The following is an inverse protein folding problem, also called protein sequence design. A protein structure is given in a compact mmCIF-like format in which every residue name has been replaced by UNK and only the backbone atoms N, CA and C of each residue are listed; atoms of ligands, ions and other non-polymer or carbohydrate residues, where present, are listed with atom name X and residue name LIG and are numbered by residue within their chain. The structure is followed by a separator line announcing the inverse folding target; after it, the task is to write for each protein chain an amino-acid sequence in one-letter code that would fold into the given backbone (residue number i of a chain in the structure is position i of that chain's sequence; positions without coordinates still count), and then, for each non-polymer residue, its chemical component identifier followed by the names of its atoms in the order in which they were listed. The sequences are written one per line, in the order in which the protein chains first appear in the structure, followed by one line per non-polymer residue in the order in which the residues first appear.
data_IF_218396721018
#
_entry.id   IF_218396721018
#
_cell.length_a   1.000
_cell.length_b   1.000
_cell.length_c   1.000
_cell.angle_alpha   90.00
_cell.angle_beta   90.00
_cell.angle_gamma   90.00
#
_symmetry.space_group_name_H-M   'P 1'
#
loop_
_entity.id
_entity.type
_entity.pdbx_description
1 polymer ?
#
# COMPACT_ATOMS: atom_id res chain seq x y z
N UNK A 1 -16.76 12.12 8.17
CA UNK A 1 -17.75 11.89 7.40
C UNK A 1 -17.29 11.00 5.97
N UNK A 2 -17.86 9.73 5.73
CA UNK A 2 -17.98 8.90 4.83
C UNK A 2 -18.59 8.91 3.41
N UNK A 3 -17.59 9.10 2.43
CA UNK A 3 -18.57 9.64 1.20
C UNK A 3 -18.78 8.59 0.54
N UNK A 4 -19.50 8.58 -0.08
CA UNK A 4 -19.99 7.45 -1.35
C UNK A 4 -18.95 8.13 -2.37
N UNK A 5 -18.44 6.92 -3.27
CA UNK A 5 -17.60 7.34 -4.21
C UNK A 5 -18.41 7.65 -5.68
N UNK A 6 -17.75 8.87 -6.22
CA UNK A 6 -18.35 9.06 -7.27
C UNK A 6 -19.14 8.02 -8.49
N UNK A 7 -20.46 8.67 -9.18
CA UNK A 7 -20.99 7.37 -10.00
C UNK A 7 -20.10 6.87 -10.85
N UNK A 8 -19.41 7.64 -11.59
CA UNK A 8 -18.47 7.01 -12.39
C UNK A 8 -17.60 6.17 -12.04
N UNK A 9 -16.78 6.01 -10.90
CA UNK A 9 -15.76 5.29 -10.02
C UNK A 9 -16.45 4.16 -10.26
N UNK A 10 -17.78 4.35 -9.35
CA UNK A 10 -18.57 2.81 -9.30
C UNK A 10 -18.79 2.28 -10.37
N UNK A 11 -19.25 2.91 -11.22
CA UNK A 11 -20.09 2.00 -12.82
C UNK A 11 -18.42 1.53 -13.14
N UNK A 12 -17.13 2.25 -13.28
CA UNK A 12 -15.59 1.36 -14.31
C UNK A 12 -15.35 0.48 -12.80
N UNK A 13 -15.63 0.39 -12.02
CA UNK A 13 -15.16 -0.87 -11.08
C UNK A 13 -15.82 -1.79 -11.00
N UNK A 14 -17.51 -1.78 -11.85
CA UNK A 14 -18.05 -2.71 -11.68
C UNK A 14 -17.85 -3.49 -13.15
N UNK A 15 -17.60 -2.87 -14.32
CA UNK A 15 -17.11 -2.94 -15.59
C UNK A 15 -15.63 -3.24 -15.30
N UNK A 16 -14.95 -3.22 -14.54
CA UNK A 16 -13.69 -3.61 -14.70
C UNK A 16 -13.70 -5.00 -13.88
N UNK A 17 -14.57 -5.72 -12.69
CA UNK A 17 -14.48 -6.64 -11.89
C UNK A 17 -15.16 -7.60 -12.98
N UNK A 18 -16.00 -7.77 -14.05
CA UNK A 18 -16.84 -8.35 -14.82
C UNK A 18 -15.26 -8.56 -16.05
N UNK A 19 -14.52 -8.08 -16.41
CA UNK A 19 -13.49 -7.92 -17.83
C UNK A 19 -12.50 -9.49 -17.06
N UNK A 20 -11.73 -9.77 -17.60
CA UNK A 20 -11.13 -11.22 -17.63
C UNK A 20 -10.05 -10.18 -17.07
N UNK A 21 -9.01 -11.03 -16.38
CA UNK A 21 -7.96 -10.48 -15.20
C UNK A 21 -6.71 -10.92 -16.09
N UNK A 22 -6.30 -10.10 -17.55
CA UNK A 22 -5.15 -10.42 -18.62
C UNK A 22 -4.13 -9.58 -18.48
N UNK A 23 -3.21 -9.48 -18.65
CA UNK A 23 -2.59 -8.04 -19.19
C UNK A 23 -2.84 -7.22 -19.90
N UNK A 24 -3.60 -7.54 -20.88
CA UNK A 24 -4.13 -6.42 -21.46
C UNK A 24 -5.24 -6.03 -20.79
N UNK A 25 -6.24 -6.68 -20.50
CA UNK A 25 -7.33 -5.50 -19.72
C UNK A 25 -6.35 -4.94 -18.53
N UNK A 26 -5.87 -5.42 -17.96
CA UNK A 26 -4.78 -4.29 -16.76
C UNK A 26 -4.51 -3.20 -17.74
N UNK A 27 -3.55 -3.24 -18.62
CA UNK A 27 -2.85 -1.98 -19.28
C UNK A 27 -4.08 -1.13 -19.89
N UNK A 28 -5.22 -1.92 -20.88
CA UNK A 28 -6.38 -0.81 -20.82
C UNK A 28 -6.90 -0.06 -20.28
N UNK A 29 -6.85 -1.09 -18.92
CA UNK A 29 -7.51 -0.27 -17.54
C UNK A 29 -7.06 1.07 -16.88
N UNK A 30 -5.95 0.46 -16.91
CA UNK A 30 -4.26 1.70 -16.62
C UNK A 30 -4.81 2.83 -17.31
N UNK A 31 -4.61 2.84 -18.86
CA UNK A 31 -5.02 3.64 -19.84
C UNK A 31 -6.19 4.48 -19.68
N UNK A 32 -7.45 3.74 -19.50
CA UNK A 32 -8.47 4.47 -19.32
C UNK A 32 -9.19 5.11 -18.08
N UNK A 33 -8.66 4.47 -17.29
CA UNK A 33 -8.94 4.89 -15.27
C UNK A 33 -7.78 6.24 -15.55
N UNK A 34 -6.70 6.50 -15.85
CA UNK A 34 -5.86 7.78 -16.21
C UNK A 34 -6.54 8.60 -17.07
N UNK A 35 -7.20 8.55 -18.29
CA UNK A 35 -7.45 9.19 -18.79
C UNK A 35 -8.81 9.92 -18.37
N UNK A 36 -9.86 9.04 -18.11
CA UNK A 36 -10.97 9.20 -17.74
C UNK A 36 -11.08 9.51 -15.98
N UNK A 37 -10.49 8.89 -15.37
CA UNK A 37 -10.89 8.29 -14.08
C UNK A 37 -9.58 9.28 -13.02
N UNK A 38 -9.51 10.17 -13.24
CA UNK A 38 -8.42 11.03 -12.70
C UNK A 38 -8.95 10.82 -10.83
N UNK A 39 -7.82 11.08 -10.43
CA UNK A 39 -7.97 11.02 -8.91
C UNK A 39 -8.59 12.46 -8.38
N UNK A 40 -9.73 12.05 -7.62
CA UNK A 40 -10.69 13.00 -6.98
C UNK A 40 -9.85 14.76 -6.49
N UNK A 41 -10.20 15.75 -6.99
CA UNK A 41 -9.06 17.10 -6.57
C UNK A 41 -9.42 17.44 -5.20
N UNK A 42 -10.05 16.90 -4.28
CA UNK A 42 -10.48 16.74 -2.86
C UNK A 42 -10.27 15.51 -2.30
N UNK A 43 -9.47 15.32 -1.39
CA UNK A 43 -9.49 13.65 -0.18
C UNK A 43 -11.11 13.53 -0.33
N UNK A 44 -11.02 12.44 -0.90
CA UNK A 44 -12.57 11.36 -0.85
C UNK A 44 -12.59 10.12 -0.04
N UNK A 45 -12.46 10.33 1.17
CA UNK A 45 -12.36 8.44 1.94
C UNK A 45 -13.42 7.98 1.32
N UNK A 46 -13.03 6.67 1.32
CA UNK A 46 -14.15 5.03 0.94
C UNK A 46 -13.16 4.16 1.60
N UNK A 47 -14.35 3.78 1.71
CA UNK A 47 -14.36 1.75 2.67
C UNK A 47 -14.90 0.96 1.08
N UNK A 48 -13.96 0.14 1.23
CA UNK A 48 -14.22 -1.03 0.20
C UNK A 48 -13.75 -2.00 0.53
N UNK A 49 -14.86 -3.42 -0.07
CA UNK A 49 -13.98 -4.41 0.02
C UNK A 49 -13.14 -4.89 -1.44
N UNK A 50 -11.91 -4.80 -1.06
CA UNK A 50 -10.69 -5.21 -1.79
C UNK A 50 -10.43 -6.61 -2.10
N UNK A 51 -11.02 -6.86 -3.55
CA UNK A 51 -10.48 -8.38 -4.03
C UNK A 51 -11.46 -9.33 -3.57
N UNK A 52 -12.60 -9.21 -3.36
CA UNK A 52 -13.76 -9.78 -2.65
C UNK A 52 -14.13 -9.75 -1.45
N UNK A 53 -13.30 -9.38 -0.69
CA UNK A 53 -13.06 -9.69 1.06
C UNK A 53 -12.17 -8.71 1.91
N UNK A 54 -11.14 -7.86 1.39
CA UNK A 54 -10.08 -7.59 2.33
C UNK A 54 -10.78 -5.94 2.24
N UNK A 55 -10.97 -5.66 3.61
CA UNK A 55 -11.09 -4.45 4.17
C UNK A 55 -10.31 -3.36 3.63
N UNK A 56 -10.81 -1.97 3.14
CA UNK A 56 -9.71 -0.88 2.79
C UNK A 56 -10.46 0.29 2.90
N UNK A 57 -9.99 1.29 3.70
CA UNK A 57 -10.23 2.42 3.64
C UNK A 57 -9.50 3.71 2.78
N UNK A 58 -9.94 3.89 1.68
CA UNK A 58 -8.68 4.01 0.39
C UNK A 58 -9.21 5.89 0.09
N UNK A 59 -8.39 6.77 -0.08
CA UNK A 59 -8.55 8.15 -0.41
C UNK A 59 -8.72 8.23 -1.94
N UNK A 60 -9.59 8.44 -2.39
CA UNK A 60 -9.84 8.94 -4.07
C UNK A 60 -9.05 9.60 -4.75
N UNK A 61 -8.49 10.95 -4.21
CA UNK A 61 -7.63 11.99 -4.22
C UNK A 61 -5.96 11.76 -4.48
N UNK A 62 -5.86 10.19 -3.42
CA UNK A 62 -4.37 9.80 -4.18
C UNK A 62 -4.16 8.74 -5.52
N UNK A 63 -3.24 8.95 -6.26
CA UNK A 63 -3.24 7.67 -7.40
C UNK A 63 -3.43 6.54 -7.05
N UNK A 64 -2.69 6.23 -5.82
CA UNK A 64 -3.01 4.50 -5.66
C UNK A 64 -4.31 4.23 -4.97
N UNK A 65 -4.98 5.48 -4.09
CA UNK A 65 -6.25 4.94 -3.59
C UNK A 65 -7.18 4.71 -4.84
N UNK A 66 -6.95 5.77 -5.79
CA UNK A 66 -7.94 5.70 -7.24
C UNK A 66 -8.05 4.38 -7.74
N UNK A 67 -6.62 3.67 -7.93
CA UNK A 67 -6.29 2.78 -9.06
C UNK A 67 -6.82 1.28 -8.52
N UNK A 68 -6.25 1.35 -7.08
CA UNK A 68 -7.37 0.16 -6.58
C UNK A 68 -8.41 0.25 -6.12
N UNK A 69 -9.14 0.92 -5.87
CA UNK A 69 -10.60 1.97 -5.93
C UNK A 69 -11.56 1.36 -7.36
N UNK A 70 -10.81 1.67 -8.35
CA UNK A 70 -11.44 1.35 -10.02
C UNK A 70 -10.62 -0.23 -9.90
N UNK A 71 -9.86 -0.73 -10.04
CA UNK A 71 -9.80 -1.77 -10.54
C UNK A 71 -9.48 -3.00 -9.50
N UNK A 72 -9.72 -2.48 -7.99
CA UNK A 72 -9.78 -3.49 -7.36
C UNK A 72 -8.71 -4.70 -6.98
N UNK A 73 -9.07 -6.40 -7.59
CA UNK A 73 -7.75 -6.98 -7.78
C UNK A 73 -7.55 -7.25 -9.11
N UNK A 74 -7.89 -6.19 -9.78
CA UNK A 74 -6.96 -6.33 -11.49
C UNK A 74 -5.62 -5.15 -11.30
N UNK A 75 -5.59 -4.77 -10.03
CA UNK A 75 -4.35 -3.63 -9.85
C UNK A 75 -3.38 -5.27 -9.50
N UNK A 76 -2.32 -4.75 -10.05
CA UNK A 76 -1.31 -6.12 -10.04
C UNK A 76 -2.13 -7.39 -10.44
N UNK A 77 -2.85 -7.53 -10.71
CA UNK A 77 -3.57 -8.73 -10.67
C UNK A 77 -2.46 -10.23 -11.37
N UNK A 78 -1.36 -10.39 -11.99
CA UNK A 78 -0.87 -11.06 -12.05
C UNK A 78 0.37 -11.41 -11.01
N UNK A 79 1.00 -10.49 -10.65
CA UNK A 79 1.83 -10.18 -9.22
C UNK A 79 1.16 -10.66 -8.14
N UNK A 80 -0.18 -10.25 -7.78
CA UNK A 80 -1.33 -10.77 -6.77
C UNK A 80 -1.55 -12.23 -6.97
N UNK A 81 -2.08 -12.89 -8.18
CA UNK A 81 -2.38 -13.89 -8.42
C UNK A 81 -0.91 -15.01 -7.83
N UNK A 82 0.17 -14.97 -8.25
CA UNK A 82 0.97 -15.73 -7.49
C UNK A 82 1.35 -15.43 -6.41
N UNK A 83 1.51 -13.94 -5.65
CA UNK A 83 2.26 -13.73 -4.34
C UNK A 83 0.36 -14.69 -2.84
N UNK A 84 -0.89 -14.90 -3.78
CA UNK A 84 -1.24 -15.39 -3.19
C UNK A 84 -1.66 -16.83 -3.22
N UNK A 85 -0.74 -17.65 -4.29
CA UNK A 85 -0.54 -18.69 -3.95
C UNK A 85 0.54 -19.58 -3.07
N UNK A 86 1.98 -18.25 -2.98
CA UNK A 86 2.86 -18.10 -2.06
C UNK A 86 2.44 -18.02 -0.61
N UNK A 87 1.56 -16.80 -0.44
CA UNK A 87 1.03 -16.79 0.90
C UNK A 87 1.03 -18.00 1.83
N UNK A 88 -0.30 -18.96 0.79
CA UNK A 88 -0.82 -19.79 1.07
C UNK A 88 0.15 -20.83 2.18
N UNK A 89 0.85 -20.90 1.62
CA UNK A 89 2.22 -21.96 2.30
C UNK A 89 2.79 -21.04 3.07
N UNK A 90 3.08 -19.76 2.72
CA UNK A 90 4.06 -19.08 4.00
C UNK A 90 3.85 -19.22 5.66
N UNK A 91 4.59 -19.78 6.23
CA UNK A 91 4.54 -19.71 7.92
C UNK A 91 5.02 -18.16 7.99
N UNK A 92 5.67 -16.89 7.45
CA UNK A 92 6.12 -15.64 7.95
C UNK A 92 6.46 -15.12 6.53
N UNK A 93 5.70 -13.42 6.40
CA UNK A 93 5.84 -12.50 5.00
C UNK A 93 6.08 -11.77 5.70
N UNK A 94 7.11 -11.07 4.83
CA UNK A 94 7.86 -9.76 4.76
C UNK A 94 7.29 -8.69 3.85
N UNK A 95 6.43 -8.03 3.89
CA UNK A 95 6.52 -6.85 2.70
C UNK A 95 7.04 -5.65 3.35
N UNK A 96 8.04 -5.50 2.15
CA UNK A 96 8.92 -4.18 2.21
C UNK A 96 7.88 -3.01 1.54
N UNK A 97 8.16 -1.81 1.99
CA UNK A 97 7.28 -0.69 1.44
C UNK A 97 5.91 -1.17 1.15
N UNK A 98 4.98 -1.58 2.40
CA UNK A 98 3.58 -1.84 2.24
C UNK A 98 2.42 -1.04 1.74
N UNK A 99 2.64 0.37 2.05
CA UNK A 99 1.76 1.29 1.75
C UNK A 99 0.17 1.28 2.09
N UNK A 100 -0.45 0.98 1.71
CA UNK A 100 -1.78 0.82 2.08
C UNK A 100 -2.16 -0.69 2.40
N UNK A 101 -1.12 -1.69 2.43
CA UNK A 101 -0.94 -2.79 3.03
C UNK A 101 -1.70 -3.66 1.89
N UNK A 102 -1.59 -3.97 0.13
CA UNK A 102 -2.21 -4.53 -0.47
C UNK A 102 -1.61 -6.03 -0.64
N UNK A 103 -0.11 -6.26 -0.08
CA UNK A 103 0.06 -7.45 -0.23
C UNK A 103 0.45 -8.23 1.05
N UNK A 104 0.33 -7.09 2.34
CA UNK A 104 0.24 -7.74 3.76
C UNK A 104 -1.00 -8.50 4.26
N UNK A 105 -2.13 -7.64 3.47
CA UNK A 105 -3.41 -7.86 3.69
C UNK A 105 -4.06 -9.03 2.88
N UNK A 106 -3.39 -9.41 1.43
CA UNK A 106 -3.60 -10.46 1.18
C UNK A 106 -3.47 -11.51 1.50
N UNK A 107 -1.36 -11.32 1.70
CA UNK A 107 -0.98 -13.12 2.70
C UNK A 107 -2.11 -13.12 3.69
N UNK A 108 -2.28 -12.10 4.50
CA UNK A 108 -3.05 -12.67 5.89
C UNK A 108 -4.64 -12.98 5.77
N UNK A 109 -4.97 -12.84 4.74
CA UNK A 109 -6.35 -13.15 4.25
C UNK A 109 -6.14 -14.73 3.66
N UNK A 110 -5.16 -14.76 2.67
CA UNK A 110 -5.58 -16.54 2.21
C UNK A 110 -4.72 -17.28 3.24
N UNK A 111 -4.08 -16.58 3.77
CA UNK A 111 -3.20 -17.52 4.92
C UNK A 111 -3.23 -17.24 6.69
N UNK A 112 -4.45 -17.18 7.15
CA UNK A 112 -4.76 -16.12 8.61
C UNK A 112 -3.70 -17.07 9.86
N UNK A 113 -3.09 -17.89 9.14
CA UNK A 113 -2.02 -18.53 9.90
C UNK A 113 -0.98 -18.07 10.39
N UNK A 114 -0.39 -17.46 8.94
CA UNK A 114 0.82 -16.93 8.81
C UNK A 114 1.43 -15.83 9.46
N UNK A 115 2.70 -15.29 10.44
CA UNK A 115 2.81 -14.35 10.49
C UNK A 115 3.14 -13.38 9.27
N UNK A 116 2.81 -12.21 9.30
CA UNK A 116 3.30 -10.78 8.50
C UNK A 116 3.45 -9.69 8.91
N UNK A 117 4.94 -9.11 8.64
CA UNK A 117 5.63 -8.14 8.98
C UNK A 117 5.59 -7.15 8.26
N UNK A 118 5.10 -6.06 7.84
CA UNK A 118 4.60 -5.11 6.65
C UNK A 118 5.17 -3.50 7.31
N UNK A 119 6.45 -3.27 6.38
CA UNK A 119 7.33 -2.43 7.15
C UNK A 119 6.55 -0.94 5.92
N UNK A 120 6.39 -0.07 6.49
CA UNK A 120 6.08 1.45 5.96
C UNK A 120 7.29 2.57 6.38
N UNK A 121 7.72 3.22 5.52
CA UNK A 121 8.33 4.59 5.99
C UNK A 121 7.78 6.13 6.20
N UNK A 122 6.48 6.05 5.34
CA UNK A 122 5.76 7.28 4.96
C UNK A 122 4.68 7.27 6.77
N UNK A 123 4.87 7.91 7.88
CA UNK A 123 4.37 8.09 9.24
C UNK A 123 3.03 8.02 8.67
N UNK A 124 2.16 8.74 7.77
CA UNK A 124 1.15 8.62 7.76
C UNK A 124 0.68 7.12 6.68
N UNK A 125 1.08 6.78 5.97
CA UNK A 125 0.21 5.89 5.50
C UNK A 125 0.67 4.66 6.33
N UNK A 126 2.04 4.42 7.03
CA UNK A 126 1.48 3.64 8.06
C UNK A 126 0.58 3.51 9.08
N UNK A 127 0.41 4.70 9.39
CA UNK A 127 -1.09 5.14 10.41
C UNK A 127 -2.62 4.66 9.52
N UNK A 128 -2.37 4.49 8.58
CA UNK A 128 -3.71 4.04 7.12
C UNK A 128 -3.14 2.59 7.34
N UNK A 129 -2.11 2.05 6.79
CA UNK A 129 -1.71 0.70 6.95
C UNK A 129 -1.72 -0.36 8.49
N UNK A 130 -2.30 0.35 9.90
CA UNK A 130 -1.94 -0.38 11.01
C UNK A 130 -4.04 -0.04 10.93
N UNK A 131 -4.60 0.98 10.68
CA UNK A 131 -6.25 1.17 10.42
C UNK A 131 -6.36 -0.36 9.82
N UNK A 132 -6.43 -0.47 8.33
CA UNK A 132 -6.11 -1.61 7.57
C UNK A 132 -5.91 -3.37 8.51
N UNK A 133 -4.95 -3.08 9.19
CA UNK A 133 -4.22 -4.36 9.25
C UNK A 133 -5.21 -4.50 11.23
N UNK A 134 -5.65 -4.28 11.68
CA UNK A 134 -6.43 -3.79 12.71
C UNK A 134 -7.68 -5.41 12.98
N UNK A 135 -8.16 -5.70 11.52
CA UNK A 135 -9.01 -6.93 11.45
C UNK A 135 -7.74 -8.48 11.17
N UNK A 136 -6.35 -8.39 10.94
CA UNK A 136 -5.56 -9.37 10.89
C UNK A 136 -4.94 -9.44 12.20
N UNK A 137 -4.81 -10.12 13.44
CA UNK A 137 -3.79 -10.23 14.44
C UNK A 137 -2.87 -10.96 14.48
N UNK A 138 -2.74 -11.26 13.14
CA UNK A 138 -1.18 -11.39 12.87
C UNK A 138 -0.24 -10.74 12.17
N UNK A 139 -1.01 -9.56 11.90
CA UNK A 139 -0.09 -8.39 11.20
C UNK A 139 0.85 -7.73 11.73
N UNK A 140 2.22 -7.30 12.24
CA UNK A 140 3.09 -6.53 12.46
C UNK A 140 3.15 -4.91 11.54
N UNK A 141 2.47 -4.34 12.08
CA UNK A 141 3.16 -2.93 10.97
C UNK A 141 4.33 -2.11 12.05
N UNK A 142 5.53 -2.44 10.89
CA UNK A 142 6.57 -1.30 11.35
C UNK A 142 6.66 -0.82 10.47
N UNK A 143 6.63 0.69 11.22
CA UNK A 143 6.92 2.62 10.81
C UNK A 143 8.62 2.57 10.52
N UNK A 144 9.05 2.08 9.79
CA UNK A 144 10.31 2.10 9.68
C UNK A 144 10.85 1.97 8.11
N UNK A 145 12.14 2.90 7.73
CA UNK A 145 12.58 2.34 6.22
C UNK A 145 13.63 1.45 6.72
N UNK A 146 13.61 -0.05 5.18
CA UNK A 146 14.59 -0.96 5.24
C UNK A 146 16.00 -0.56 4.57
N UNK A 147 17.64 -0.50 5.43
CA UNK A 147 18.42 0.22 4.79
C UNK A 147 19.43 -0.98 5.38
N UNK A 148 20.58 -0.91 4.55
CA UNK A 148 21.95 -1.87 4.83
C UNK A 148 22.08 -1.64 7.10
N UNK A 149 22.11 -0.64 7.05
CA UNK A 149 22.22 0.13 8.53
C UNK A 149 21.07 0.50 9.07
N UNK A 150 20.83 0.14 10.36
CA UNK A 150 20.17 0.89 11.11
C UNK A 150 20.44 2.47 11.27
N UNK A 151 19.41 2.90 11.89
CA UNK A 151 19.66 4.37 11.97
C UNK A 151 18.48 5.16 11.95
N UNK A 152 18.51 6.77 11.97
CA UNK A 152 17.16 7.59 11.99
C UNK A 152 17.73 8.81 10.66
N UNK A 153 16.65 8.76 9.97
CA UNK A 153 16.70 9.76 8.68
C UNK A 153 15.34 10.36 8.87
N UNK A 154 15.38 11.70 8.18
CA UNK A 154 14.66 12.39 7.81
C UNK A 154 13.82 12.15 6.61
N UNK A 155 12.09 11.93 6.69
CA UNK A 155 12.00 11.54 5.38
C UNK A 155 10.93 12.09 4.86
N UNK A 156 11.84 12.49 3.51
CA UNK A 156 11.23 13.81 2.60
C UNK A 156 9.65 13.55 1.83
N UNK A 157 9.08 13.64 3.00
CA UNK A 157 7.26 12.88 2.03
C UNK A 157 6.98 13.44 0.82
N UNK A 158 6.58 12.50 0.23
CA UNK A 158 6.10 13.06 -1.00
C UNK A 158 4.69 12.91 -0.91
N UNK A 159 3.83 14.02 -0.19
CA UNK A 159 3.21 13.91 -0.17
C UNK A 159 2.16 14.35 -1.00
N UNK A 160 1.58 13.81 -2.57
CA UNK A 160 0.89 14.39 -3.47
C UNK A 160 1.45 14.92 -4.33
N UNK A 161 2.76 15.76 -4.23
CA UNK A 161 2.83 16.55 -4.90
C UNK A 161 4.02 16.46 -5.93
N UNK A 162 3.41 16.34 -7.36
CA UNK A 162 4.14 16.29 -8.52
C UNK A 162 5.58 16.23 -8.81
N UNK A 163 5.81 14.99 -9.23
CA UNK A 163 7.04 14.67 -9.15
C UNK A 163 7.90 15.55 -10.02
N UNK A 164 8.67 16.68 -9.67
CA UNK A 164 9.62 17.33 -10.09
C UNK A 164 10.89 16.87 -10.39
N UNK A 165 11.63 16.02 -11.58
CA UNK A 165 12.93 15.58 -11.79
C UNK A 165 13.89 16.14 -10.66
N UNK A 166 14.35 15.98 -10.11
CA UNK A 166 15.37 16.49 -9.01
C UNK A 166 16.62 15.44 -9.63
N UNK A 167 17.63 16.21 -10.01
CA UNK A 167 18.51 15.67 -10.52
C UNK A 167 19.06 14.44 -9.22
N UNK A 168 19.76 13.37 -9.99
CA UNK A 168 20.40 12.27 -9.11
C UNK A 168 21.65 13.08 -8.09
N UNK A 169 21.98 13.95 -8.05
CA UNK A 169 23.43 14.56 -7.18
C UNK A 169 22.93 14.79 -6.17
N UNK A 170 21.56 15.52 -5.74
CA UNK A 170 21.11 15.82 -4.56
C UNK A 170 20.89 14.69 -3.36
N UNK A 171 20.86 13.08 -3.83
CA UNK A 171 20.84 12.42 -2.94
C UNK A 171 21.62 12.14 -1.96
N UNK A 172 22.94 12.53 -1.81
CA UNK A 172 24.09 12.28 -1.33
C UNK A 172 24.63 12.99 -0.11
N UNK A 173 24.21 14.18 -0.01
CA UNK A 173 24.74 15.02 1.09
C UNK A 173 23.46 15.68 2.22
N UNK A 174 23.79 14.90 3.60
CA UNK A 174 23.54 15.84 4.64
C UNK A 174 22.67 14.26 5.58
N UNK A 175 23.63 13.25 6.15
CA UNK A 175 23.36 12.91 7.32
C UNK A 175 23.92 13.88 8.46
N UNK A 176 23.17 14.68 9.11
CA UNK A 176 23.39 15.32 10.51
C UNK A 176 22.81 14.30 11.79
N UNK A 177 23.63 14.16 12.38
CA UNK A 177 23.01 13.38 13.82
C UNK A 177 22.53 14.37 14.55
N UNK A 178 21.17 13.83 14.74
CA UNK A 178 20.86 14.27 16.10
C UNK A 178 20.87 14.07 17.54
N UNK A 179 21.26 15.06 17.96
CA UNK A 179 21.62 14.48 19.69
C UNK A 179 20.27 14.33 20.42
N UNK A 180 19.36 13.53 20.52
CA UNK A 180 18.19 13.52 21.63
C UNK A 180 17.57 12.18 21.94
N UNK A 181 18.36 11.77 22.82
CA UNK A 181 17.88 10.79 24.02
C UNK A 181 16.68 10.12 24.41
N UNK A 182 16.03 9.64 22.87
CA UNK A 182 14.65 8.93 22.97
C UNK A 182 14.97 7.41 23.17
N UNK A 183 14.55 6.92 24.38
CA UNK A 183 14.59 5.52 24.91
C UNK A 183 14.38 4.10 23.48
N UNK A 184 15.20 3.53 23.06
CA UNK A 184 15.61 2.50 22.50
C UNK A 184 14.79 1.32 22.91
N UNK A 185 13.60 0.90 21.86
CA UNK A 185 13.54 -0.33 21.62
C UNK A 185 14.17 -0.90 20.78
N UNK A 186 15.51 -1.35 20.89
CA UNK A 186 16.18 -2.18 20.15
C UNK A 186 15.04 -3.60 19.34
N UNK A 187 14.98 -3.62 18.12
CA UNK A 187 14.48 -4.63 17.71
C UNK A 187 15.68 -6.03 17.60
N UNK A 188 16.14 -6.54 18.72
CA UNK A 188 17.39 -7.66 18.48
C UNK A 188 16.64 -9.16 17.57
N UNK A 189 17.39 -8.99 16.73
CA UNK A 189 17.33 -10.80 16.02
C UNK A 189 16.56 -11.57 17.10
N UNK A 190 15.40 -12.05 16.73
CA UNK A 190 15.07 -13.29 16.84
C UNK A 190 14.14 -13.98 15.83
N UNK A 191 14.55 -14.33 14.23
CA UNK A 191 14.31 -15.01 13.90
C UNK A 191 15.19 -16.28 13.73
N UNK A 192 14.45 -17.49 14.57
CA UNK A 192 14.38 -18.73 14.38
C UNK A 192 13.27 -19.39 14.01
#
# INVERSE_FOLDING_TARGET
MMNAAPFSKRCMRVVWRALPRTRWSYNLGKLLTRTFLRPESRSCQVEMRFAGGIPMSLDLASFVGNDLYCFDDHYESVTLQRWRALAREASTVLDIGSHFGTFALVAAHENPSARVIAVEADKRIAAILRKHAAHYPKIEVLHAAVTEKAGWHRFRGGGGQRWRRKRPDEWGRKCRRNPSGGSLRKIRREIR
#
